data_IF_820589806594
#
_entry.id   IF_820589806594
#
_cell.length_a   1.000
_cell.length_b   1.000
_cell.length_c   1.000
_cell.angle_alpha   90.00
_cell.angle_beta   90.00
_cell.angle_gamma   90.00
#
_symmetry.space_group_name_H-M   'P 1'
#
loop_
_entity.id
_entity.type
_entity.pdbx_description
1 polymer ?
#
# COMPACT_ATOMS: atom_id res chain seq x y z
N UNK A 1 -5.20 -20.03 -10.59
CA UNK A 1 -5.44 -20.53 -9.40
C UNK A 1 -7.03 -19.49 -9.26
N UNK A 2 -7.78 -20.67 -8.74
CA UNK A 2 -9.15 -20.23 -8.58
C UNK A 2 -9.38 -19.71 -7.29
N UNK A 3 -9.37 -18.49 -6.82
CA UNK A 3 -10.10 -17.79 -5.47
C UNK A 3 -11.37 -17.77 -5.65
N UNK A 4 -12.35 -17.73 -5.08
CA UNK A 4 -13.81 -17.69 -4.67
C UNK A 4 -13.83 -15.92 -4.46
N UNK A 5 -14.88 -15.08 -5.43
CA UNK A 5 -14.67 -14.08 -5.37
C UNK A 5 -14.93 -13.04 -3.57
N UNK A 6 -15.53 -13.68 -3.06
CA UNK A 6 -15.54 -13.69 -1.24
C UNK A 6 -14.53 -14.12 -0.47
N UNK A 7 -13.36 -14.32 -1.03
CA UNK A 7 -11.93 -14.62 -0.08
C UNK A 7 -10.66 -13.30 0.14
N UNK A 8 -11.06 -13.07 1.26
CA UNK A 8 -9.66 -12.53 1.52
C UNK A 8 -8.39 -12.25 1.35
N UNK A 9 -8.02 -13.78 0.58
CA UNK A 9 -7.15 -13.80 -0.20
C UNK A 9 -7.11 -13.28 -1.26
N UNK A 10 -8.58 -13.01 -2.29
CA UNK A 10 -8.15 -12.47 -3.62
C UNK A 10 -7.12 -11.02 -3.59
N UNK A 11 -7.69 -9.78 -2.81
CA UNK A 11 -7.30 -8.49 -2.41
C UNK A 11 -6.08 -8.83 -2.32
N UNK A 12 -5.58 -9.53 -1.08
CA UNK A 12 -4.00 -9.47 -0.66
C UNK A 12 -3.11 -10.39 -1.57
N UNK A 13 -3.54 -11.38 -2.60
CA UNK A 13 -2.84 -12.00 -3.52
C UNK A 13 -2.48 -10.69 -4.59
N UNK A 14 -3.75 -10.20 -5.20
CA UNK A 14 -3.60 -9.13 -6.43
C UNK A 14 -2.81 -8.20 -6.23
N UNK A 15 -2.72 -7.65 -4.71
CA UNK A 15 -2.32 -6.39 -4.16
C UNK A 15 -0.82 -6.63 -4.45
N UNK A 16 -0.18 -7.98 -3.95
CA UNK A 16 0.77 -9.03 -3.52
C UNK A 16 1.93 -9.29 -5.41
N UNK A 17 0.71 -9.55 -5.92
CA UNK A 17 0.95 -9.72 -7.22
C UNK A 17 1.14 -8.45 -7.92
N UNK A 18 0.27 -7.30 -8.07
CA UNK A 18 0.76 -5.95 -8.67
C UNK A 18 2.00 -5.58 -8.41
N UNK A 19 2.65 -5.81 -7.27
CA UNK A 19 3.88 -5.38 -6.01
C UNK A 19 4.87 -5.95 -6.79
N UNK A 20 4.80 -6.90 -7.31
CA UNK A 20 5.52 -8.01 -7.41
C UNK A 20 6.22 -7.77 -9.11
N UNK A 21 4.85 -7.33 -9.98
CA UNK A 21 4.83 -8.03 -11.36
C UNK A 21 5.04 -6.32 -11.73
N UNK A 22 5.04 -5.23 -11.17
CA UNK A 22 5.66 -3.99 -11.36
C UNK A 22 7.11 -3.60 -10.71
N UNK A 23 8.11 -4.38 -9.87
CA UNK A 23 9.47 -4.63 -9.12
C UNK A 23 9.89 -4.28 -10.28
N UNK A 24 11.12 -3.42 -10.09
CA UNK A 24 12.16 -2.95 -11.13
C UNK A 24 11.90 -1.91 -12.06
N UNK A 25 10.23 -1.84 -12.67
CA UNK A 25 9.66 -0.78 -13.39
C UNK A 25 8.78 0.57 -12.60
N UNK A 26 9.05 0.25 -11.81
CA UNK A 26 8.14 1.48 -10.50
C UNK A 26 8.28 2.85 -11.03
N UNK A 27 9.37 3.37 -11.10
CA UNK A 27 10.17 4.29 -12.26
C UNK A 27 9.33 4.56 -13.36
N UNK A 28 10.03 3.93 -14.09
CA UNK A 28 9.51 3.89 -15.59
C UNK A 28 7.78 3.99 -15.65
N UNK A 29 7.09 3.41 -15.14
CA UNK A 29 5.49 2.95 -14.97
C UNK A 29 4.99 4.41 -14.26
N UNK A 30 5.49 5.49 -12.99
CA UNK A 30 5.32 6.29 -12.21
C UNK A 30 4.58 5.82 -11.30
N UNK A 31 4.76 4.76 -10.91
CA UNK A 31 3.18 4.16 -10.03
C UNK A 31 3.89 3.30 -9.03
N UNK A 32 3.60 3.52 -7.75
CA UNK A 32 4.23 2.36 -6.60
C UNK A 32 3.50 2.03 -6.01
N UNK A 33 3.07 0.84 -5.32
CA UNK A 33 2.78 -0.42 -5.05
C UNK A 33 3.52 0.00 -3.09
N UNK A 34 2.57 0.71 -2.06
CA UNK A 34 4.07 0.31 -1.09
C UNK A 34 2.65 -0.34 0.03
N UNK A 35 3.44 -0.96 0.55
CA UNK A 35 2.39 -1.62 2.07
C UNK A 35 2.68 -3.48 1.54
N UNK A 36 1.81 -3.93 1.79
CA UNK A 36 1.01 -5.19 1.71
C UNK A 36 0.60 -6.12 3.11
N UNK A 37 1.22 -7.38 2.82
CA UNK A 37 0.61 -8.09 4.19
C UNK A 37 1.27 -8.55 5.52
N UNK A 38 1.01 -8.28 6.58
CA UNK A 38 2.24 -8.82 7.72
C UNK A 38 3.27 -7.82 7.95
N UNK A 39 4.03 -8.35 7.92
CA UNK A 39 5.23 -7.24 8.15
C UNK A 39 5.57 -5.86 7.03
N UNK A 40 5.10 -6.25 6.07
CA UNK A 40 5.31 -5.27 5.04
C UNK A 40 4.32 -4.24 4.69
N UNK A 41 3.32 -4.30 5.26
CA UNK A 41 2.19 -3.18 5.88
C UNK A 41 2.78 -2.24 6.45
N UNK A 42 3.65 -2.38 7.58
CA UNK A 42 4.58 -1.61 8.20
C UNK A 42 5.24 -1.34 7.42
N UNK A 43 5.89 -1.36 6.23
CA UNK A 43 7.07 -0.86 5.50
C UNK A 43 6.24 0.39 4.66
N UNK A 44 4.98 0.69 4.37
CA UNK A 44 4.30 1.51 3.73
C UNK A 44 4.66 3.19 4.01
N UNK A 45 5.01 3.76 5.33
CA UNK A 45 5.86 5.01 5.22
C UNK A 45 7.16 5.31 4.70
N UNK A 46 7.89 4.26 5.11
CA UNK A 46 8.95 4.43 3.82
C UNK A 46 9.65 4.23 2.99
N UNK A 47 8.60 2.96 2.55
CA UNK A 47 8.71 2.83 0.87
C UNK A 47 7.89 4.16 -0.04
N UNK A 48 6.65 5.03 0.70
CA UNK A 48 6.44 6.73 0.04
C UNK A 48 7.30 7.16 0.61
N UNK A 49 8.36 7.42 1.70
CA UNK A 49 9.20 8.59 1.39
C UNK A 49 10.23 7.76 0.10
N UNK A 50 10.84 6.81 -0.01
CA UNK A 50 11.82 6.43 -1.68
C UNK A 50 11.05 6.68 -2.61
N UNK A 51 9.53 6.64 -2.79
CA UNK A 51 8.96 6.71 -3.37
C UNK A 51 9.13 8.62 -4.33
N UNK A 52 9.15 9.15 -3.44
CA UNK A 52 9.02 10.58 -3.20
C UNK A 52 10.01 11.20 -4.17
N UNK A 53 11.15 10.66 -3.41
CA UNK A 53 12.57 11.16 -3.86
C UNK A 53 13.06 11.12 -5.52
N UNK A 54 12.52 9.63 -5.88
CA UNK A 54 12.65 9.67 -7.56
C UNK A 54 11.49 9.89 -8.15
N UNK A 55 10.04 10.13 -7.72
CA UNK A 55 8.55 10.92 -8.44
C UNK A 55 8.98 12.63 -8.31
N UNK A 56 9.75 13.07 -7.67
CA UNK A 56 9.73 14.14 -7.08
C UNK A 56 8.15 15.12 -6.43
N UNK A 57 7.65 14.04 -5.86
CA UNK A 57 6.93 14.63 -4.89
C UNK A 57 7.21 14.58 -3.37
N UNK A 58 6.54 15.23 -2.87
CA UNK A 58 6.47 15.23 -1.18
C UNK A 58 5.85 14.36 -1.12
N UNK A 59 6.56 13.68 0.19
CA UNK A 59 5.70 11.97 0.60
C UNK A 59 4.92 12.00 1.54
N UNK A 60 5.01 13.52 2.48
CA UNK A 60 4.49 13.65 3.79
C UNK A 60 2.97 13.41 4.13
N UNK A 61 2.16 14.41 2.66
CA UNK A 61 0.96 14.04 2.78
C UNK A 61 0.29 12.89 2.79
N UNK A 62 0.85 12.04 1.98
CA UNK A 62 1.08 10.39 1.58
C UNK A 62 0.96 9.45 2.78
N UNK A 63 1.90 10.21 3.69
CA UNK A 63 1.97 9.10 5.18
C UNK A 63 1.28 9.38 6.14
N UNK A 64 0.60 10.49 6.22
CA UNK A 64 -0.11 11.25 6.74
C UNK A 64 -1.45 10.47 6.66
N UNK A 65 -2.04 10.40 5.41
CA UNK A 65 -3.04 9.31 4.89
C UNK A 65 -2.58 8.32 4.74
N UNK A 66 -1.98 7.31 4.79
CA UNK A 66 -1.64 6.00 5.16
C UNK A 66 -1.65 5.61 6.63
N UNK A 67 -1.21 6.61 7.52
CA UNK A 67 -0.93 6.02 8.74
C UNK A 67 -2.37 6.72 9.22
N UNK A 68 -3.37 7.32 8.54
CA UNK A 68 -4.86 7.74 9.30
C UNK A 68 -5.70 6.89 8.70
N UNK A 69 -5.31 6.20 7.53
CA UNK A 69 -6.19 5.03 7.10
C UNK A 69 -6.03 3.71 7.69
N UNK A 70 -5.08 3.43 8.29
CA UNK A 70 -4.51 2.59 9.13
C UNK A 70 -5.04 2.49 10.47
N UNK A 71 -4.97 3.66 10.95
CA UNK A 71 -5.46 3.77 12.24
C UNK A 71 -6.62 3.92 12.32
N UNK A 72 -7.47 4.14 11.47
CA UNK A 72 -9.86 4.19 11.43
C UNK A 72 -9.41 2.31 11.31
N UNK A 73 -9.00 1.97 10.55
CA UNK A 73 -9.55 0.40 10.19
C UNK A 73 -9.22 -0.18 11.78
N UNK A 74 -7.70 -0.30 12.04
CA UNK A 74 -7.92 -0.63 13.69
C UNK A 74 -8.66 -0.42 14.36
N UNK A 75 -8.67 1.10 14.69
CA UNK A 75 -10.47 1.39 15.49
C UNK A 75 -11.70 1.68 15.22
N UNK A 76 -11.17 1.22 14.23
CA UNK A 76 -13.24 0.62 13.46
C UNK A 76 -13.77 -0.87 14.33
N UNK A 77 -12.13 -2.01 14.18
CA UNK A 77 -12.44 -3.10 14.52
C UNK A 77 -12.42 -3.56 15.98
N UNK A 78 -11.84 -2.86 16.83
CA UNK A 78 -11.25 -2.69 18.42
C UNK A 78 -11.20 -3.80 18.79
N UNK A 79 -10.90 -5.27 18.12
CA UNK A 79 -10.66 -6.31 18.55
C UNK A 79 -9.62 -6.55 19.53
N UNK A 80 -8.44 -6.01 19.24
CA UNK A 80 -7.08 -5.99 19.62
C UNK A 80 -5.97 -6.35 18.80
N UNK A 81 -6.47 -6.51 17.63
CA UNK A 81 -5.38 -7.40 16.53
C UNK A 81 -5.04 -5.90 15.68
N UNK A 82 -3.50 -6.51 15.66
CA UNK A 82 -2.73 -5.14 14.69
C UNK A 82 -3.55 -5.46 12.65
N UNK A 83 -3.50 -4.58 12.44
CA UNK A 83 -3.58 -4.28 11.13
C UNK A 83 -3.10 -5.76 10.17
N UNK A 84 -3.29 -6.55 9.54
CA UNK A 84 -2.66 -7.66 8.79
C UNK A 84 -2.55 -7.56 7.12
N UNK A 85 -2.76 -6.29 6.72
CA UNK A 85 -2.86 -5.81 5.02
C UNK A 85 -3.30 -4.56 5.07
N UNK A 86 -2.04 -3.86 4.62
CA UNK A 86 -2.54 -2.18 3.72
C UNK A 86 -1.60 -1.94 2.92
N UNK A 87 -2.08 -1.33 1.92
CA UNK A 87 -1.66 -1.17 0.64
C UNK A 87 -1.82 0.01 -0.07
N UNK A 88 -0.78 0.99 -0.49
CA UNK A 88 -1.25 2.23 -0.37
C UNK A 88 -0.66 2.18 -2.00
N UNK A 89 -1.51 2.92 -3.11
CA UNK A 89 -0.90 2.96 -3.92
C UNK A 89 -0.72 4.55 -4.65
N UNK A 90 0.04 4.57 -5.25
CA UNK A 90 0.45 6.38 -5.93
C UNK A 90 0.92 6.55 -7.23
N UNK A 91 0.45 8.01 -7.78
CA UNK A 91 1.25 7.69 -9.26
C UNK A 91 2.23 9.09 -9.22
N UNK A 92 2.51 9.57 -10.65
CA UNK A 92 3.62 11.02 -10.57
C UNK A 92 2.32 12.01 -10.69
N UNK A 93 1.39 12.18 -10.69
CA UNK A 93 0.12 12.65 -10.63
C UNK A 93 -0.19 13.38 -8.93
N UNK A 94 0.05 12.42 -8.22
CA UNK A 94 -0.29 12.31 -6.95
C UNK A 94 -1.86 11.78 -6.96
N UNK A 95 -2.43 11.17 -7.76
CA UNK A 95 -3.29 10.24 -7.34
C UNK A 95 -2.72 9.25 -6.16
N UNK A 96 -4.01 8.84 -5.53
CA UNK A 96 -3.52 7.61 -4.70
C UNK A 96 -5.09 6.82 -4.30
N UNK A 97 -4.55 5.86 -3.88
CA UNK A 97 -5.68 4.92 -3.16
C UNK A 97 -5.14 3.85 -1.72
N UNK A 98 -5.62 3.56 -0.91
CA UNK A 98 -5.51 2.37 0.56
C UNK A 98 -6.48 2.05 0.59
#
# INVERSE_FOLDING_TARGET
MGMDWHSSGVTTTVCGALKQGIAGRTRELGFVVAGGKGRTSRATPGELTAAGRWMGVDPAPYIQASRMAAKVDNNALQDGYQIYHHVFLLDRAGHWAV
#
